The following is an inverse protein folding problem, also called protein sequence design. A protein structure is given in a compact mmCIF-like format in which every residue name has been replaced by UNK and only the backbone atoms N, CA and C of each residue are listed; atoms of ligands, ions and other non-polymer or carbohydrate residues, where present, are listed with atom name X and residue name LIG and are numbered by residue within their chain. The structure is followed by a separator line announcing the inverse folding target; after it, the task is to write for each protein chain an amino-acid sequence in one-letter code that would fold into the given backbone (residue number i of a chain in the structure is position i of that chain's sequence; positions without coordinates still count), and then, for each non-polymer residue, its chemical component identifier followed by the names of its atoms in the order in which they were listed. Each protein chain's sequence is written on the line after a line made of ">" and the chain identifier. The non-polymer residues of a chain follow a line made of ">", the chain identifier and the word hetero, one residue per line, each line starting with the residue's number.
data_IF_330830318166
#
_entry.id   IF_330830318166
#
_cell.length_a   1.000
_cell.length_b   1.000
_cell.length_c   1.000
_cell.angle_alpha   90.00
_cell.angle_beta   90.00
_cell.angle_gamma   90.00
#
_symmetry.space_group_name_H-M   'P 1'
#
loop_
_entity.id
_entity.type
_entity.pdbx_description
1 polymer ?
#
# COMPACT_ATOMS: atom_id res chain seq x y z
N UNK A 1 -51.91 -1.27 20.70
CA UNK A 1 -52.10 0.09 20.70
C UNK A 1 -50.14 -0.01 20.58
N UNK A 2 -49.61 -0.26 19.68
CA UNK A 2 -48.01 0.20 19.61
C UNK A 2 -47.48 0.96 20.83
N UNK A 3 -45.90 0.70 21.41
CA UNK A 3 -44.93 1.55 22.09
C UNK A 3 -43.76 0.45 22.46
N UNK A 4 -42.47 0.58 21.69
CA UNK A 4 -41.96 1.08 20.64
C UNK A 4 -40.49 0.52 20.51
N UNK A 5 -40.13 -0.20 19.59
CA UNK A 5 -38.46 -0.68 19.62
C UNK A 5 -37.58 0.35 19.73
N UNK A 6 -36.88 0.77 20.67
CA UNK A 6 -35.94 1.50 21.03
C UNK A 6 -34.38 0.97 20.40
N UNK A 7 -34.48 0.89 18.82
CA UNK A 7 -32.81 0.46 18.68
C UNK A 7 -31.83 1.39 18.86
N UNK A 8 -31.40 0.95 20.07
CA UNK A 8 -29.98 1.27 20.73
C UNK A 8 -29.13 1.67 19.91
N UNK A 9 -29.47 3.42 18.67
CA UNK A 9 -27.88 3.22 18.14
C UNK A 9 -26.75 3.50 18.22
N UNK A 10 -26.33 2.17 18.17
CA UNK A 10 -24.56 1.98 18.63
C UNK A 10 -24.11 2.80 17.73
N UNK A 11 -24.00 4.15 19.19
CA UNK A 11 -23.09 5.56 18.51
C UNK A 11 -21.74 4.97 17.78
N UNK A 12 -21.68 4.86 16.94
CA UNK A 12 -19.86 4.88 16.30
C UNK A 12 -18.95 5.85 16.82
N UNK A 13 -18.24 5.84 18.31
CA UNK A 13 -17.47 6.61 18.32
C UNK A 13 -16.26 6.83 17.41
N UNK A 14 -16.96 7.32 16.48
CA UNK A 14 -15.10 7.99 15.51
C UNK A 14 -13.86 8.37 16.42
N UNK A 15 -12.67 7.21 16.98
CA UNK A 15 -11.80 8.05 17.58
C UNK A 15 -10.67 8.40 16.19
N UNK A 16 -10.05 10.01 16.82
CA UNK A 16 -9.01 10.30 15.93
C UNK A 16 -8.06 9.34 15.64
N UNK A 17 -7.48 8.60 14.69
CA UNK A 17 -6.47 7.64 14.01
C UNK A 17 -5.32 8.43 14.37
N UNK A 18 -5.02 9.50 14.09
CA UNK A 18 -3.86 10.48 14.16
C UNK A 18 -2.51 10.48 15.15
N UNK A 19 -3.55 9.87 16.04
CA UNK A 19 -2.20 9.98 17.76
C UNK A 19 -1.70 8.56 18.06
N UNK A 20 -2.67 7.89 17.31
CA UNK A 20 -2.22 6.34 17.20
C UNK A 20 -1.09 5.64 15.94
N UNK A 21 -1.09 6.72 14.93
CA UNK A 21 -0.57 6.53 13.79
C UNK A 21 0.87 6.67 13.91
N UNK A 22 1.85 6.22 13.41
CA UNK A 22 3.01 6.26 12.99
C UNK A 22 3.44 7.47 12.18
N UNK A 23 4.55 8.71 12.82
CA UNK A 23 4.29 9.75 11.92
C UNK A 23 5.13 10.25 10.94
N UNK A 24 4.54 10.12 9.69
CA UNK A 24 5.30 10.55 8.64
C UNK A 24 6.84 11.12 8.57
N UNK A 25 7.58 10.54 8.25
CA UNK A 25 9.14 11.12 7.98
C UNK A 25 8.98 12.61 7.57
N UNK A 26 9.52 13.71 8.11
CA UNK A 26 9.84 14.97 7.31
C UNK A 26 10.84 15.06 5.86
N UNK A 27 10.61 15.41 4.94
CA UNK A 27 11.10 15.96 3.70
C UNK A 27 12.97 15.20 3.57
N UNK A 28 13.45 15.65 4.60
CA UNK A 28 14.96 16.01 4.99
C UNK A 28 15.18 14.31 5.32
N UNK A 29 14.48 13.45 6.22
CA UNK A 29 14.53 12.24 6.46
C UNK A 29 14.04 11.22 5.52
N UNK A 30 13.42 11.51 4.78
CA UNK A 30 12.98 10.70 3.57
C UNK A 30 14.50 10.60 2.61
N UNK A 31 14.97 11.90 2.47
CA UNK A 31 15.84 11.75 1.36
C UNK A 31 17.24 11.11 1.97
N UNK A 32 17.19 11.33 3.58
CA UNK A 32 18.63 10.75 4.29
C UNK A 32 18.54 9.19 4.29
N UNK A 33 17.31 8.70 3.88
CA UNK A 33 16.28 7.33 4.60
C UNK A 33 17.09 6.64 3.17
N UNK A 34 16.44 7.68 2.16
CA UNK A 34 16.72 6.71 0.92
C UNK A 34 18.36 6.87 0.80
N UNK A 35 19.25 7.17 0.94
CA UNK A 35 20.36 7.70 0.75
C UNK A 35 21.04 6.59 1.55
N UNK A 36 20.52 6.26 2.62
CA UNK A 36 21.21 4.95 3.49
C UNK A 36 20.84 3.81 2.94
N UNK A 37 19.58 3.42 2.14
CA UNK A 37 18.73 2.79 1.64
C UNK A 37 19.54 2.23 0.16
N UNK A 38 20.06 3.17 -0.36
CA UNK A 38 20.78 2.86 -1.61
C UNK A 38 22.61 2.56 -1.15
N UNK A 39 23.05 3.38 -0.19
CA UNK A 39 24.27 2.43 0.22
C UNK A 39 24.03 1.13 0.59
N UNK A 40 22.99 0.77 1.21
CA UNK A 40 23.14 -0.23 1.68
C UNK A 40 22.94 -1.71 0.31
N UNK A 41 22.04 -1.38 -0.31
CA UNK A 41 22.20 -2.14 -1.99
C UNK A 41 23.36 -2.03 -2.77
N UNK A 42 24.12 -0.81 -2.67
CA UNK A 42 25.03 -1.07 -3.25
C UNK A 42 26.32 -1.68 -3.04
N UNK A 43 26.75 -1.46 -1.30
CA UNK A 43 27.16 -2.15 -0.83
C UNK A 43 27.28 -3.32 -0.13
N UNK A 44 26.55 -3.96 0.06
CA UNK A 44 26.34 -5.33 0.63
C UNK A 44 25.63 -6.14 -0.35
N UNK A 45 25.79 -7.97 -0.25
CA UNK A 45 25.36 -8.54 -0.37
C UNK A 45 23.26 -8.87 -0.72
N UNK A 46 22.87 -9.50 -1.79
CA UNK A 46 21.63 -9.15 -1.33
C UNK A 46 20.76 -10.10 -0.15
N UNK A 47 21.32 -11.19 -0.02
CA UNK A 47 21.03 -11.90 1.27
C UNK A 47 21.46 -10.92 2.46
N UNK A 48 22.43 -10.05 2.55
CA UNK A 48 22.57 -9.33 3.89
C UNK A 48 21.90 -7.66 3.79
N UNK A 49 21.82 -7.65 2.47
CA UNK A 49 20.38 -6.16 2.29
C UNK A 49 19.39 -6.64 2.51
N UNK A 50 18.47 -7.59 2.47
CA UNK A 50 17.47 -8.83 2.84
C UNK A 50 17.12 -8.38 4.42
N UNK A 51 18.04 -9.28 4.97
CA UNK A 51 18.17 -9.47 6.51
C UNK A 51 17.57 -7.92 6.82
N UNK A 52 18.96 -6.93 6.48
CA UNK A 52 19.13 -5.46 7.15
C UNK A 52 17.36 -4.91 7.38
N UNK A 53 16.89 -4.72 5.81
CA UNK A 53 15.07 -4.25 5.68
C UNK A 53 13.94 -4.68 6.20
N UNK A 54 14.45 -6.25 6.62
CA UNK A 54 13.38 -7.47 7.31
C UNK A 54 13.27 -7.79 8.31
N UNK A 55 14.85 -7.27 9.49
CA UNK A 55 15.42 -7.32 10.56
C UNK A 55 14.12 -6.54 11.66
N UNK A 56 13.43 -7.44 12.35
CA UNK A 56 12.04 -7.29 13.16
C UNK A 56 10.17 -7.14 12.26
N UNK A 57 10.71 -7.35 11.20
CA UNK A 57 9.42 -7.49 10.77
C UNK A 57 8.69 -8.83 10.99
N UNK A 58 7.42 -8.38 11.73
CA UNK A 58 6.41 -9.99 11.61
C UNK A 58 6.14 -10.13 10.22
N UNK A 59 5.81 -11.15 9.15
CA UNK A 59 5.51 -11.07 8.10
C UNK A 59 3.87 -11.28 8.44
N UNK A 60 2.95 -10.90 7.76
CA UNK A 60 1.57 -10.70 7.69
C UNK A 60 1.59 -12.16 7.28
N UNK A 61 0.80 -12.89 8.70
CA UNK A 61 0.42 -14.38 7.90
C UNK A 61 -1.00 -13.88 6.94
N UNK A 62 -0.94 -13.80 5.89
CA UNK A 62 -2.09 -13.63 4.89
C UNK A 62 -2.73 -15.25 5.07
N UNK A 63 -3.56 -15.49 6.07
CA UNK A 63 -4.58 -16.92 5.88
C UNK A 63 -4.75 -17.38 5.02
N UNK A 64 -4.44 -18.20 4.06
CA UNK A 64 -4.93 -19.06 2.87
C UNK A 64 -4.69 -17.88 1.55
N UNK A 65 -3.44 -17.63 1.45
CA UNK A 65 -2.88 -17.91 0.05
C UNK A 65 -2.52 -19.31 -0.18
N UNK A 66 -3.91 -19.75 -1.12
CA UNK A 66 -3.88 -21.32 -2.01
C UNK A 66 -2.12 -21.70 -2.71
N UNK A 67 -1.44 -22.13 -2.14
CA UNK A 67 -0.23 -22.78 -2.87
C UNK A 67 -0.85 -22.67 -4.08
N UNK A 68 -0.39 -22.00 -4.85
CA UNK A 68 -0.83 -21.83 -6.38
C UNK A 68 -1.33 -20.57 -7.41
N UNK A 69 -1.36 -19.63 -6.61
CA UNK A 69 -1.76 -18.36 -7.03
C UNK A 69 -0.48 -17.67 -7.47
N UNK A 70 -0.32 -17.85 -8.79
CA UNK A 70 0.94 -16.96 -9.58
C UNK A 70 0.87 -15.49 -8.69
N UNK A 71 1.42 -14.84 -8.52
CA UNK A 71 1.70 -13.48 -8.32
C UNK A 71 1.71 -13.35 -9.93
N UNK A 72 0.92 -12.84 -10.67
CA UNK A 72 0.21 -12.31 -11.99
C UNK A 72 1.06 -10.61 -11.23
N UNK A 73 2.47 -10.76 -11.25
CA UNK A 73 3.07 -9.27 -11.45
C UNK A 73 3.03 -9.42 -12.97
N UNK A 74 2.14 -8.29 -13.42
CA UNK A 74 1.55 -7.66 -15.08
C UNK A 74 3.12 -7.14 -15.10
N UNK A 75 3.83 -7.69 -15.61
CA UNK A 75 5.11 -7.76 -16.31
C UNK A 75 4.28 -7.97 -18.46
N UNK A 76 3.77 -7.36 -18.39
CA UNK A 76 3.13 -6.48 -19.71
C UNK A 76 4.30 -5.56 -19.84
N UNK A 77 5.63 -5.73 -19.91
CA UNK A 77 6.58 -5.20 -21.00
C UNK A 77 7.04 -5.24 -22.01
N UNK A 78 5.53 -5.80 -23.29
CA UNK A 78 5.68 -6.27 -24.62
C UNK A 78 4.29 -4.91 -24.63
N UNK A 79 4.80 -3.73 -24.98
CA UNK A 79 3.72 -2.51 -25.92
C UNK A 79 4.74 -2.74 -27.03
N UNK A 80 4.25 -3.29 -27.94
CA UNK A 80 4.68 -3.23 -29.46
C UNK A 80 3.58 -1.59 -29.60
N UNK A 81 4.03 -0.89 -30.30
CA UNK A 81 3.72 0.28 -30.86
C UNK A 81 2.52 -0.17 -32.13
N UNK A 82 1.09 -0.57 -32.10
CA UNK A 82 0.26 -0.31 -32.62
C UNK A 82 -0.54 0.13 -32.54
N UNK A 83 -1.23 0.90 -33.61
CA UNK A 83 -2.34 1.89 -32.98
C UNK A 83 -3.86 1.13 -33.08
N UNK A 84 -4.43 2.11 -32.53
CA UNK A 84 -6.31 2.19 -32.70
C UNK A 84 -6.80 1.03 -31.61
N UNK A 85 -7.05 1.23 -29.99
CA UNK A 85 -7.94 1.10 -29.44
C UNK A 85 -7.86 1.87 -28.28
N UNK A 86 -9.45 3.00 -27.82
CA UNK A 86 -9.24 4.06 -27.42
C UNK A 86 -9.95 3.31 -26.20
N UNK A 87 -8.11 3.47 -25.31
CA UNK A 87 -7.65 3.50 -24.06
C UNK A 87 -8.81 5.06 -23.51
N UNK A 88 -9.92 4.67 -23.15
CA UNK A 88 -11.01 6.03 -22.27
C UNK A 88 -10.35 6.45 -21.15
N UNK A 89 -9.18 7.43 -21.57
CA UNK A 89 -8.66 7.83 -20.34
C UNK A 89 -9.43 9.14 -19.85
N UNK A 90 -10.45 8.38 -18.91
CA UNK A 90 -11.32 9.60 -18.41
C UNK A 90 -10.70 10.47 -17.53
N UNK A 91 -10.68 11.69 -18.57
CA UNK A 91 -10.23 12.68 -17.94
C UNK A 91 -10.22 13.14 -16.39
N UNK A 92 -9.57 13.73 -15.57
CA UNK A 92 -9.72 14.11 -14.28
C UNK A 92 -10.18 15.39 -14.38
N UNK A 93 -9.90 16.35 -15.47
CA UNK A 93 -11.59 17.39 -15.10
C UNK A 93 -12.85 17.61 -15.30
N UNK A 94 -12.96 15.94 -15.71
CA UNK A 94 -14.69 15.21 -15.68
C UNK A 94 -15.02 14.95 -14.33
N UNK A 95 -14.37 14.58 -13.29
CA UNK A 95 -14.71 13.92 -11.82
C UNK A 95 -15.64 15.25 -11.17
N UNK A 96 -16.69 14.38 -10.71
CA UNK A 96 -17.59 16.00 -9.88
C UNK A 96 -16.76 16.12 -8.32
N UNK A 97 -16.93 17.32 -7.48
CA UNK A 97 -16.48 17.85 -6.55
C UNK A 97 -17.29 17.32 -5.79
#
# INVERSE_FOLDING_TARGET
>A
MERGGGSSRIQIQRKSSIETEPRTLNIHQIHFAREAALFVLNNRSSEEAINIFTEGLESVNSGDMQKGGHVMLDSDDENDFDADEKILIRDVATAPF
#
